data_IF_986939586107
#
_entry.id   IF_986939586107
#
_cell.length_a   1.000
_cell.length_b   1.000
_cell.length_c   1.000
_cell.angle_alpha   90.00
_cell.angle_beta   90.00
_cell.angle_gamma   90.00
#
_symmetry.space_group_name_H-M   'P 1'
#
loop_
_entity.id
_entity.type
_entity.pdbx_description
1 polymer ?
#
# COMPACT_ATOMS: atom_id res chain seq x y z
N UNK A 1 -0.72 26.65 4.65
CA UNK A 1 -1.16 25.50 5.06
C UNK A 1 -1.94 25.50 4.04
N UNK A 2 -2.13 23.57 4.22
CA UNK A 2 -2.66 23.05 3.59
C UNK A 2 -4.10 22.10 4.46
N UNK A 3 -5.23 22.46 3.80
CA UNK A 3 -6.17 22.10 4.68
C UNK A 3 -6.17 20.16 4.58
N UNK A 4 -6.75 19.69 5.44
CA UNK A 4 -6.77 18.63 5.57
C UNK A 4 -7.17 17.75 5.05
N UNK A 5 -8.61 18.31 3.91
CA UNK A 5 -8.39 17.23 2.96
C UNK A 5 -7.83 17.60 1.51
N UNK A 6 -6.96 18.93 1.45
CA UNK A 6 -6.07 18.51 0.46
C UNK A 6 -4.83 18.03 0.93
N UNK A 7 -4.32 17.47 2.54
CA UNK A 7 -3.30 16.74 2.71
C UNK A 7 -3.43 15.40 2.08
N UNK A 8 -4.35 15.04 2.92
CA UNK A 8 -5.81 13.09 2.59
C UNK A 8 -5.29 13.30 1.02
N UNK A 9 -5.70 14.19 0.07
CA UNK A 9 -5.63 14.00 -1.35
C UNK A 9 -4.39 14.09 -1.78
N UNK A 10 -3.29 14.79 -1.30
CA UNK A 10 -1.87 14.42 -1.65
C UNK A 10 -1.10 12.75 -1.61
N UNK A 11 -1.92 13.08 -0.44
CA UNK A 11 -0.85 11.42 0.52
C UNK A 11 -1.73 10.43 0.02
N UNK A 12 -3.06 10.46 -1.15
CA UNK A 12 -4.18 9.69 -1.61
C UNK A 12 -2.82 9.33 -3.03
N UNK A 13 -2.35 10.16 -3.38
CA UNK A 13 -1.82 10.32 -4.55
C UNK A 13 -0.74 10.35 -4.39
N UNK A 14 0.11 9.76 -3.62
CA UNK A 14 1.22 9.26 -3.23
C UNK A 14 1.69 8.02 -3.31
N UNK A 15 0.26 7.19 -2.20
CA UNK A 15 -0.24 5.80 -1.92
C UNK A 15 -0.44 5.14 -3.60
N UNK A 16 -1.19 5.97 -4.60
CA UNK A 16 -1.58 5.39 -6.08
C UNK A 16 -0.22 5.07 -6.53
N UNK A 17 0.67 6.30 -6.62
CA UNK A 17 2.03 6.18 -7.36
C UNK A 17 2.93 5.12 -6.81
N UNK A 18 3.09 4.89 -5.39
CA UNK A 18 3.79 3.56 -4.89
C UNK A 18 3.15 2.59 -5.25
N UNK A 19 2.18 2.35 -4.87
CA UNK A 19 1.09 1.37 -5.71
C UNK A 19 1.77 0.56 -7.36
N UNK A 20 1.64 1.42 -7.62
CA UNK A 20 1.27 1.25 -9.30
C UNK A 20 2.94 1.18 -9.54
N UNK A 21 3.90 1.69 -8.76
CA UNK A 21 5.65 1.56 -9.36
C UNK A 21 5.55 0.03 -8.39
N UNK A 22 5.30 -0.14 -7.34
CA UNK A 22 5.40 -1.74 -6.86
C UNK A 22 4.77 -3.20 -7.73
N UNK A 23 3.91 -3.09 -8.71
CA UNK A 23 3.23 -3.09 -9.46
C UNK A 23 3.76 -3.46 -10.52
N UNK A 24 5.05 -2.46 -11.05
CA UNK A 24 5.73 -2.71 -11.84
C UNK A 24 6.87 -3.50 -11.96
N UNK A 25 7.62 -3.46 -10.27
CA UNK A 25 8.34 -4.21 -9.72
C UNK A 25 8.60 -5.16 -9.81
N UNK A 26 7.18 -5.79 -9.10
CA UNK A 26 7.36 -7.05 -9.31
C UNK A 26 6.64 -8.01 -10.50
N UNK A 27 6.49 -7.02 -11.44
CA UNK A 27 6.18 -7.86 -12.66
C UNK A 27 6.74 -9.10 -13.29
N UNK A 28 7.62 -8.94 -12.76
CA UNK A 28 8.50 -10.45 -13.24
C UNK A 28 8.44 -11.13 -12.35
N UNK A 29 7.69 -11.23 -11.30
CA UNK A 29 7.54 -12.21 -10.06
C UNK A 29 6.41 -13.22 -10.70
N UNK A 30 6.34 -14.48 -10.87
CA UNK A 30 5.00 -14.96 -11.05
C UNK A 30 4.83 -15.74 -9.88
N UNK A 31 5.84 -16.40 -9.32
CA UNK A 31 5.80 -17.91 -8.08
C UNK A 31 6.63 -16.78 -6.54
N UNK A 32 6.54 -16.98 -5.29
CA UNK A 32 6.92 -16.50 -4.28
C UNK A 32 8.73 -17.05 -4.74
N UNK A 33 8.67 -17.94 -4.99
CA UNK A 33 10.54 -18.13 -5.23
C UNK A 33 11.15 -17.36 -6.34
N UNK A 34 10.42 -16.92 -6.91
CA UNK A 34 10.96 -15.70 -7.70
C UNK A 34 11.77 -14.71 -6.88
N UNK A 35 11.46 -14.26 -5.90
CA UNK A 35 12.34 -13.46 -4.69
C UNK A 35 13.41 -14.11 -4.19
N UNK A 36 13.80 -15.31 -4.15
CA UNK A 36 14.62 -15.79 -3.51
C UNK A 36 15.65 -16.68 -4.24
N UNK A 37 15.24 -16.47 -5.20
CA UNK A 37 16.16 -17.87 -6.18
C UNK A 37 17.04 -17.01 -7.19
N UNK A 38 17.37 -15.55 -6.86
CA UNK A 38 18.38 -14.73 -7.83
C UNK A 38 18.58 -13.54 -6.92
N UNK A 39 19.71 -12.69 -7.70
CA UNK A 39 19.85 -11.53 -6.96
C UNK A 39 19.30 -10.99 -7.03
N UNK A 40 18.37 -10.94 -8.58
CA UNK A 40 17.50 -9.63 -9.03
C UNK A 40 16.12 -9.87 -8.16
N UNK A 41 15.57 -10.99 -7.84
CA UNK A 41 14.77 -11.20 -7.60
C UNK A 41 14.45 -10.94 -5.85
N UNK A 42 15.80 -10.58 -4.88
CA UNK A 42 16.23 -10.77 -3.87
C UNK A 42 15.97 -9.41 -3.81
N UNK A 43 16.45 -8.50 -4.47
CA UNK A 43 16.38 -6.55 -4.89
C UNK A 43 15.00 -6.45 -4.74
N UNK A 44 14.70 -7.02 -5.78
CA UNK A 44 12.79 -6.78 -6.32
C UNK A 44 11.90 -7.09 -4.69
N UNK A 45 12.32 -8.43 -3.81
CA UNK A 45 11.72 -8.37 -3.08
C UNK A 45 12.05 -7.34 -1.92
N UNK A 46 13.46 -7.29 -1.71
CA UNK A 46 13.18 -5.58 -0.96
C UNK A 46 12.92 -4.31 -1.23
N UNK A 47 12.66 -4.27 -2.45
CA UNK A 47 12.09 -2.47 -2.84
C UNK A 47 10.76 -2.95 -2.68
N UNK A 48 10.04 -4.14 -2.91
CA UNK A 48 8.44 -4.05 -2.78
C UNK A 48 8.41 -3.97 -1.48
N UNK A 49 9.47 -4.91 -0.63
CA UNK A 49 8.97 -4.56 0.82
C UNK A 49 8.90 -3.07 1.25
N UNK A 50 9.49 -2.70 0.91
CA UNK A 50 9.68 -1.12 1.34
C UNK A 50 8.60 -0.25 0.77
N UNK A 51 8.33 -0.69 -0.47
CA UNK A 51 7.17 0.02 -1.06
C UNK A 51 5.51 -0.24 -0.30
N UNK A 52 5.74 -1.49 0.50
CA UNK A 52 4.64 -2.06 1.31
C UNK A 52 4.26 -1.14 2.69
N UNK A 53 6.01 -0.59 2.90
CA UNK A 53 5.84 0.13 4.01
C UNK A 53 5.58 1.36 3.74
N UNK A 54 5.96 1.74 3.02
CA UNK A 54 6.07 3.06 2.75
C UNK A 54 3.75 3.50 2.55
N UNK A 55 3.33 2.95 1.33
CA UNK A 55 1.99 2.24 1.31
C UNK A 55 1.64 2.47 2.46
N UNK A 56 1.75 1.32 3.82
CA UNK A 56 1.33 1.21 5.04
C UNK A 56 1.21 2.74 5.92
N UNK A 57 2.43 3.28 5.95
CA UNK A 57 3.24 4.54 6.71
C UNK A 57 1.58 6.17 6.26
N UNK A 58 1.36 5.59 4.65
CA UNK A 58 0.41 7.27 4.20
C UNK A 58 -1.15 6.47 4.59
N UNK A 59 -1.33 5.21 4.76
CA UNK A 59 -2.23 5.10 5.13
C UNK A 59 -2.76 5.44 6.45
N UNK A 60 -1.87 5.63 7.54
CA UNK A 60 -1.54 5.36 9.36
C UNK A 60 -1.69 7.11 9.22
N UNK A 61 -1.25 7.79 8.43
CA UNK A 61 -1.65 9.15 8.40
C UNK A 61 -2.47 9.74 8.02
N UNK A 62 -3.09 8.98 7.64
CA UNK A 62 -4.79 9.30 7.20
C UNK A 62 -5.26 8.84 8.22
N UNK A 63 -5.37 7.94 8.72
CA UNK A 63 -5.58 7.95 9.85
C UNK A 63 -5.93 8.51 11.44
N UNK A 64 -4.16 8.60 11.27
CA UNK A 64 -4.77 10.28 12.45
C UNK A 64 -4.63 10.93 12.28
N UNK A 65 -5.08 11.82 11.05
CA UNK A 65 -5.72 12.93 10.60
C UNK A 65 -7.03 13.12 10.90
N UNK A 66 -7.76 12.03 9.92
CA UNK A 66 -9.21 11.89 9.85
C UNK A 66 -9.63 10.61 10.36
N UNK A 67 -9.26 9.96 11.58
CA UNK A 67 -9.97 9.11 11.88
C UNK A 67 -10.14 7.94 11.32
N UNK A 68 -10.43 6.73 12.46
CA UNK A 68 -10.97 5.11 11.43
C UNK A 68 -12.41 5.32 10.75
N UNK A 69 -13.38 6.25 11.33
CA UNK A 69 -14.56 6.65 10.42
C UNK A 69 -14.62 6.94 9.14
N UNK A 70 -13.17 7.78 9.20
CA UNK A 70 -12.87 8.14 7.50
C UNK A 70 -12.61 7.12 6.53
N UNK A 71 -12.27 5.91 6.88
CA UNK A 71 -12.54 4.21 6.49
C UNK A 71 -13.61 3.82 6.38
N UNK A 72 -14.46 3.97 7.41
CA UNK A 72 -15.88 3.14 7.25
C UNK A 72 -16.86 3.30 5.86
N UNK A 73 -16.72 4.28 4.97
CA UNK A 73 -17.66 4.57 3.89
C UNK A 73 -17.15 3.82 2.58
N UNK A 74 -16.00 3.50 2.73
CA UNK A 74 -14.82 2.53 1.94
C UNK A 74 -15.14 0.74 2.31
N UNK A 75 -16.50 0.62 2.42
CA UNK A 75 -16.41 -0.72 2.31
C UNK A 75 -15.67 -1.68 1.53
N UNK A 76 -15.68 -3.03 1.91
CA UNK A 76 -14.62 -4.13 1.03
C UNK A 76 -13.13 -4.41 1.13
N UNK A 77 -12.57 -3.11 2.10
CA UNK A 77 -11.28 -3.42 2.24
C UNK A 77 -10.50 -3.62 3.83
N UNK A 78 -10.25 -4.45 4.31
CA UNK A 78 -9.78 -4.37 5.57
C UNK A 78 -8.67 -4.01 6.26
N UNK A 79 -9.38 -2.84 6.37
CA UNK A 79 -8.81 -1.63 6.74
C UNK A 79 -7.56 -1.63 8.04
N UNK A 80 -7.82 -2.85 9.09
CA UNK A 80 -7.23 -3.27 9.68
C UNK A 80 -5.82 -3.84 9.25
N UNK A 81 -5.96 -4.58 8.39
CA UNK A 81 -4.79 -5.69 7.80
C UNK A 81 -3.87 -4.07 7.18
N UNK A 82 -4.38 -3.29 6.53
CA UNK A 82 -3.56 -2.19 5.42
C UNK A 82 -2.85 -1.83 6.57
N UNK A 83 -3.54 -1.59 7.43
CA UNK A 83 -2.69 -0.51 8.40
C UNK A 83 -1.43 -1.58 9.12
N UNK A 84 -1.69 -3.01 9.47
CA UNK A 84 -0.56 -3.88 9.90
C UNK A 84 0.49 -4.68 8.90
N UNK A 85 -0.12 -3.96 6.92
CA UNK A 85 1.17 -4.75 6.23
C UNK A 85 2.88 -4.09 6.39
N UNK A 86 2.77 -3.19 7.48
CA UNK A 86 4.38 -2.80 7.87
C UNK A 86 5.08 -4.46 8.37
N UNK A 87 4.17 -5.15 8.96
CA UNK A 87 4.55 -5.70 9.91
C UNK A 87 5.14 -7.01 9.27
N UNK A 88 5.25 -7.12 7.94
CA UNK A 88 5.75 -8.04 7.00
C UNK A 88 7.07 -7.71 6.70
N UNK A 89 7.55 -6.41 7.23
CA UNK A 89 9.33 -6.04 7.07
C UNK A 89 9.86 -5.99 8.63
N UNK A 90 9.08 -5.72 9.48
CA UNK A 90 9.20 -5.90 11.10
C UNK A 90 9.55 -7.32 11.44
N UNK A 91 9.05 -8.17 10.62
CA UNK A 91 9.32 -9.66 11.34
C UNK A 91 10.47 -9.91 10.75
N UNK A 92 11.24 -10.21 11.91
CA UNK A 92 11.68 -10.61 12.88
C UNK A 92 13.13 -11.35 12.16
N UNK A 93 14.19 -10.77 12.36
CA UNK A 93 15.42 -11.74 12.55
C UNK A 93 15.83 -12.23 10.82
N UNK A 94 15.36 -12.11 10.14
CA UNK A 94 15.78 -13.01 9.08
C UNK A 94 14.90 -13.45 8.19
N UNK A 95 13.66 -13.80 9.13
CA UNK A 95 13.01 -14.62 8.39
C UNK A 95 12.08 -14.20 7.18
N UNK A 96 12.02 -14.47 5.57
CA UNK A 96 11.47 -14.12 4.77
C UNK A 96 10.12 -14.44 4.74
N UNK A 97 9.39 -13.62 4.53
CA UNK A 97 7.88 -14.03 4.30
C UNK A 97 7.62 -13.75 2.74
N UNK A 98 8.22 -14.50 1.93
CA UNK A 98 8.11 -14.47 -0.04
C UNK A 98 6.13 -14.55 0.33
N UNK A 99 5.84 -15.59 0.40
CA UNK A 99 4.52 -16.06 0.21
C UNK A 99 3.77 -15.04 0.64
N UNK A 100 4.04 -14.53 1.77
CA UNK A 100 2.72 -13.46 2.23
C UNK A 100 3.11 -12.21 1.65
N UNK A 101 3.86 -11.64 1.31
CA UNK A 101 4.53 -10.25 0.44
C UNK A 101 3.77 -10.61 -1.05
N UNK A 102 4.62 -11.73 -1.41
CA UNK A 102 4.03 -12.32 -3.25
C UNK A 102 2.30 -11.95 -3.03
N UNK A 103 1.88 -12.73 -2.18
CA UNK A 103 0.23 -12.62 -2.04
C UNK A 103 -0.30 -11.64 -1.71
N UNK A 104 0.15 -10.32 -0.83
CA UNK A 104 -0.06 -9.08 -0.62
C UNK A 104 -0.31 -8.01 -2.18
N UNK A 105 0.92 -8.24 -2.56
CA UNK A 105 1.80 -7.88 -3.89
C UNK A 105 0.39 -8.38 -5.00
N UNK A 106 -0.28 -9.65 -5.43
CA UNK A 106 -0.80 -10.07 -6.33
C UNK A 106 -2.44 -10.05 -6.13
N UNK A 107 -2.63 -9.97 -5.12
CA UNK A 107 -4.12 -10.26 -4.90
C UNK A 107 -4.58 -8.94 -4.44
N UNK A 108 -4.00 -8.50 -3.05
CA UNK A 108 -4.57 -7.24 -2.31
C UNK A 108 -4.38 -6.19 -2.93
N UNK A 109 -3.20 -5.86 -3.25
CA UNK A 109 -2.40 -4.68 -3.90
C UNK A 109 -3.45 -4.14 -5.06
N UNK A 110 -3.81 -4.86 -5.97
CA UNK A 110 -4.77 -4.59 -6.99
C UNK A 110 -6.21 -4.01 -6.51
N UNK A 111 -6.64 -4.66 -5.53
CA UNK A 111 -8.24 -4.10 -4.83
C UNK A 111 -7.68 -2.89 -4.23
N UNK A 112 -6.76 -2.71 -3.79
CA UNK A 112 -6.29 -1.87 -2.57
C UNK A 112 -6.10 -0.22 -3.59
N UNK A 113 -5.40 -0.45 -3.97
CA UNK A 113 -5.54 0.59 -5.55
C UNK A 113 -6.68 1.14 -6.18
N UNK A 114 -7.28 0.10 -6.33
CA UNK A 114 -8.40 0.27 -7.43
C UNK A 114 -9.44 1.12 -6.22
N UNK A 115 -9.67 1.16 -4.83
CA UNK A 115 -10.30 1.95 -3.91
C UNK A 115 -9.37 3.03 -3.54
N UNK A 116 -8.26 2.98 -3.84
CA UNK A 116 -7.37 4.25 -3.46
C UNK A 116 -7.69 5.40 -4.37
N UNK A 117 -7.65 4.73 -5.53
CA UNK A 117 -8.18 5.49 -6.76
C UNK A 117 -9.71 6.30 -6.73
N UNK A 118 -10.57 5.53 -6.36
CA UNK A 118 -12.20 5.95 -5.66
C UNK A 118 -11.94 7.11 -4.49
N UNK A 119 -11.16 6.65 -3.43
CA UNK A 119 -10.73 7.36 -2.41
C UNK A 119 -10.27 9.02 -3.19
N UNK A 120 -9.04 8.67 -3.57
CA UNK A 120 -9.12 10.27 -4.57
C UNK A 120 -10.22 10.99 -5.32
N UNK A 121 -10.84 10.64 -5.90
CA UNK A 121 -12.04 11.12 -6.76
C UNK A 121 -13.33 11.96 -5.60
N UNK A 122 -13.11 10.81 -4.59
CA UNK A 122 -14.04 11.71 -3.62
C UNK A 122 -13.29 12.43 -3.02
N UNK A 123 -11.89 12.85 -2.80
CA UNK A 123 -11.52 13.78 -1.94
C UNK A 123 -11.23 15.17 -2.90
N UNK A 124 -10.87 14.78 -4.48
CA UNK A 124 -10.73 15.66 -5.87
C UNK A 124 -12.70 16.27 -5.78
N UNK A 125 -13.39 15.64 -5.43
CA UNK A 125 -14.68 15.84 -5.92
C UNK A 125 -15.24 17.00 -4.49
N UNK A 126 -14.73 16.81 -3.24
CA UNK A 126 -14.73 18.28 -1.96
C UNK A 126 -14.28 18.93 -2.49
N UNK A 127 -12.50 19.01 -2.77
CA UNK A 127 -11.74 20.23 -2.93
C UNK A 127 -12.30 20.95 -4.22
N UNK A 128 -13.47 20.97 -5.04
CA UNK A 128 -13.84 21.56 -6.08
C UNK A 128 -15.17 22.32 -5.54
N UNK A 129 -15.34 22.11 -4.19
CA UNK A 129 -16.81 22.76 -3.85
C UNK A 129 -16.29 23.96 -2.87
#
# INVERSE_FOLDING_TARGET
MLTSNARIASWLDAAIKEMELLSRMSAGISVPEDFLTSLQGMTVYRACGMSLQYVTEIFVKIRNLAGKDYFRQYKGIPWEQVFGMRNFLSHEYGEVDAEGIFNTIKMDIPVLLAMTRRMRESARGECLI
#
